data_IF_502730816671
#
_entry.id   IF_502730816671
#
_cell.length_a   1.000
_cell.length_b   1.000
_cell.length_c   1.000
_cell.angle_alpha   90.00
_cell.angle_beta   90.00
_cell.angle_gamma   90.00
#
_symmetry.space_group_name_H-M   'P 1'
#
loop_
_entity.id
_entity.type
_entity.pdbx_description
1 polymer ?
#
# COMPACT_ATOMS: atom_id res chain seq x y z
N UNK A 1 -15.00 8.96 7.82
CA UNK A 1 -16.64 8.25 7.23
C UNK A 1 -16.01 7.36 6.07
N UNK A 2 -16.60 5.63 6.46
CA UNK A 2 -16.23 4.91 5.35
C UNK A 2 -17.15 5.53 4.29
N UNK A 3 -16.78 5.27 3.41
CA UNK A 3 -17.37 5.09 1.58
C UNK A 3 -17.45 3.63 1.17
N UNK A 4 -18.83 3.85 0.92
CA UNK A 4 -19.36 2.15 0.48
C UNK A 4 -19.69 2.06 -1.27
N UNK A 5 -18.90 0.92 -1.21
CA UNK A 5 -18.73 1.11 -3.16
C UNK A 5 -19.05 -0.31 -3.54
N UNK A 6 -19.08 -0.22 -5.25
CA UNK A 6 -19.53 -1.77 -6.08
C UNK A 6 -18.22 -3.08 -5.70
N UNK A 7 -18.74 -4.13 -5.78
CA UNK A 7 -17.41 -5.29 -5.88
C UNK A 7 -16.32 -4.60 -6.82
N UNK A 8 -16.88 -4.62 -7.73
CA UNK A 8 -15.98 -4.74 -9.05
C UNK A 8 -14.96 -2.99 -8.33
N UNK A 9 -15.56 -1.82 -8.09
CA UNK A 9 -14.28 -1.16 -7.76
C UNK A 9 -13.51 -0.97 -6.10
N UNK A 10 -13.88 -2.12 -5.14
CA UNK A 10 -13.72 -2.48 -4.32
C UNK A 10 -12.33 -3.07 -4.78
N UNK A 11 -12.22 -4.17 -5.74
CA UNK A 11 -11.22 -5.69 -6.45
C UNK A 11 -10.29 -4.38 -7.12
N UNK A 12 -11.10 -3.24 -7.95
CA UNK A 12 -9.71 -2.27 -8.58
C UNK A 12 -9.08 -1.73 -7.38
N UNK A 13 -9.76 -0.96 -6.42
CA UNK A 13 -9.32 -0.58 -5.39
C UNK A 13 -7.94 -1.39 -4.61
N UNK A 14 -8.50 -2.63 -4.42
CA UNK A 14 -7.27 -3.82 -3.86
C UNK A 14 -5.99 -4.23 -5.35
N UNK A 15 -6.75 -4.21 -6.38
CA UNK A 15 -5.23 -4.25 -7.49
C UNK A 15 -4.09 -2.77 -7.49
N UNK A 16 -5.08 -1.52 -7.23
CA UNK A 16 -4.04 -0.48 -7.22
C UNK A 16 -3.22 -0.15 -6.17
N UNK A 17 -3.88 -0.68 -4.97
CA UNK A 17 -2.55 -0.87 -3.93
C UNK A 17 -1.46 -2.05 -3.71
N UNK A 18 -2.12 -3.28 -4.73
CA UNK A 18 -0.99 -4.34 -4.92
C UNK A 18 -0.16 -3.65 -5.78
N UNK A 19 -0.45 -2.73 -7.17
CA UNK A 19 0.81 -2.38 -7.72
C UNK A 19 1.59 -1.42 -7.49
N UNK A 20 1.15 -0.33 -6.30
CA UNK A 20 1.72 0.37 -5.60
C UNK A 20 2.77 -0.12 -4.86
N UNK A 21 2.35 -0.97 -4.15
CA UNK A 21 3.68 -2.29 -3.09
C UNK A 21 4.42 -3.01 -3.78
N UNK A 22 4.19 -3.33 -5.01
CA UNK A 22 4.96 -4.06 -5.99
C UNK A 22 5.27 -3.05 -7.07
N UNK A 23 4.56 -3.49 -8.09
CA UNK A 23 5.31 -2.74 -9.93
C UNK A 23 5.84 -0.93 -9.67
N UNK A 24 5.42 -0.44 -8.47
CA UNK A 24 5.76 1.12 -8.44
C UNK A 24 6.62 1.24 -7.68
N UNK A 25 7.03 0.45 -6.56
CA UNK A 25 7.90 0.70 -5.27
C UNK A 25 8.80 0.16 -5.94
N UNK A 26 9.20 -1.22 -6.70
CA UNK A 26 10.35 -2.15 -7.16
C UNK A 26 10.91 -1.59 -8.43
N UNK A 27 10.08 -0.38 -9.04
CA UNK A 27 10.62 0.46 -10.60
C UNK A 27 11.02 1.52 -9.92
N UNK A 28 10.88 1.98 -8.66
CA UNK A 28 12.07 2.78 -8.09
C UNK A 28 13.78 2.63 -7.64
N UNK A 29 14.30 3.18 -8.24
CA UNK A 29 16.28 3.19 -8.47
C UNK A 29 16.67 4.10 -7.74
N UNK A 30 16.16 5.22 -7.43
CA UNK A 30 16.78 6.26 -7.21
C UNK A 30 15.63 6.84 -5.68
N UNK A 31 16.48 7.52 -4.93
CA UNK A 31 16.31 8.10 -3.61
C UNK A 31 14.49 9.15 -3.95
N UNK A 32 15.00 9.81 -4.68
CA UNK A 32 14.19 10.83 -5.75
C UNK A 32 12.70 10.24 -5.64
N UNK A 33 12.89 8.75 -6.68
CA UNK A 33 11.99 8.27 -7.16
C UNK A 33 10.68 7.83 -5.74
N UNK A 34 11.74 7.38 -5.05
CA UNK A 34 11.15 6.43 -4.00
C UNK A 34 10.61 7.09 -2.61
N UNK A 35 11.05 9.04 -2.76
CA UNK A 35 10.58 10.04 -2.34
C UNK A 35 9.09 10.55 -3.08
N UNK A 36 8.96 10.65 -4.00
CA UNK A 36 7.95 11.04 -4.96
C UNK A 36 7.00 9.38 -4.69
N UNK A 37 7.31 7.93 -4.76
CA UNK A 37 6.33 7.35 -4.52
C UNK A 37 5.69 7.22 -3.23
N UNK A 38 6.75 7.27 -2.34
CA UNK A 38 5.97 7.49 -0.76
C UNK A 38 4.93 8.12 -0.70
N UNK A 39 5.09 9.35 -0.83
CA UNK A 39 4.06 10.73 -1.28
C UNK A 39 2.87 10.92 -1.69
N UNK A 40 3.03 9.46 -3.12
CA UNK A 40 1.96 9.54 -4.06
C UNK A 40 1.46 7.95 -3.62
N UNK A 41 1.76 6.79 -2.02
CA UNK A 41 1.64 5.79 -1.80
C UNK A 41 0.57 6.14 -0.45
N UNK A 42 0.99 7.13 0.24
CA UNK A 42 0.34 7.37 1.54
C UNK A 42 -1.05 7.96 1.10
N UNK A 43 -1.07 9.24 -0.13
CA UNK A 43 -2.23 9.24 -0.21
C UNK A 43 -3.37 8.64 -0.61
N UNK A 44 -2.90 7.68 -1.79
CA UNK A 44 -3.97 6.34 -2.32
C UNK A 44 -4.09 5.71 -1.02
N UNK A 45 -3.23 5.20 -0.10
CA UNK A 45 -3.52 4.48 1.01
C UNK A 45 -4.70 5.34 1.87
N UNK A 46 -4.61 6.51 2.47
CA UNK A 46 -5.81 7.18 2.78
C UNK A 46 -6.90 7.37 2.12
N UNK A 47 -7.26 7.59 0.85
CA UNK A 47 -8.05 7.47 -0.01
C UNK A 47 -8.91 6.16 -0.08
N UNK A 48 -8.06 5.26 0.28
CA UNK A 48 -8.49 3.72 -0.51
C UNK A 48 -8.49 2.90 1.18
N UNK A 49 -8.16 3.34 2.39
CA UNK A 49 -8.52 2.52 3.13
C UNK A 49 -9.89 2.76 4.02
N UNK A 50 -10.28 3.86 3.46
CA UNK A 50 -11.82 4.36 3.82
C UNK A 50 -13.20 3.42 3.22
N UNK A 51 -12.14 2.90 2.10
CA UNK A 51 -13.52 1.74 1.47
C UNK A 51 -13.92 0.93 2.31
N UNK A 52 -15.54 0.36 1.71
CA UNK A 52 -16.16 -0.82 2.32
C UNK A 52 -17.18 -1.08 1.14
N UNK A 53 -16.96 -2.63 1.52
CA UNK A 53 -18.26 -2.73 -0.15
C UNK A 53 -19.11 -4.27 0.44
N UNK A 54 -20.36 -3.83 1.03
CA UNK A 54 -21.42 -4.92 1.85
C UNK A 54 -21.28 -6.24 0.71
N UNK A 55 -21.24 -6.10 -0.37
CA UNK A 55 -21.30 -7.39 -1.37
C UNK A 55 -20.08 -7.98 -1.58
N UNK A 56 -18.99 -7.78 -1.02
CA UNK A 56 -17.63 -8.34 -1.15
C UNK A 56 -17.69 -9.39 -0.20
N UNK A 57 -17.07 -10.23 -0.86
CA UNK A 57 -16.67 -11.76 -0.42
C UNK A 57 -15.69 -11.62 0.65
N UNK A 58 -15.69 -12.43 1.51
CA UNK A 58 -14.26 -12.84 2.55
C UNK A 58 -12.81 -12.94 1.78
N UNK A 59 -13.19 -13.82 1.03
CA UNK A 59 -11.43 -13.52 -0.09
C UNK A 59 -11.29 -12.50 -0.49
N UNK A 60 -12.66 -10.78 -1.11
CA UNK A 60 -12.13 -9.82 -1.48
C UNK A 60 -11.58 -9.01 -0.09
N UNK A 61 -12.34 -8.94 0.90
CA UNK A 61 -11.33 -8.64 2.06
C UNK A 61 -10.34 -9.00 3.06
N UNK A 62 -10.36 -10.08 2.48
CA UNK A 62 -8.65 -10.86 2.58
C UNK A 62 -7.80 -9.84 1.71
N UNK A 63 -7.90 -10.07 0.88
CA UNK A 63 -6.91 -9.24 -0.19
C UNK A 63 -7.16 -7.95 -0.29
N UNK A 64 -7.87 -7.24 -0.14
CA UNK A 64 -7.97 -5.84 0.33
C UNK A 64 -7.28 -5.35 1.84
N UNK A 65 -7.00 -5.94 2.61
CA UNK A 65 -6.13 -6.21 3.74
C UNK A 65 -4.85 -6.41 3.85
N UNK A 66 -4.36 -7.00 2.78
CA UNK A 66 -3.28 -7.68 2.81
C UNK A 66 -2.85 -6.90 2.01
N UNK A 67 -3.03 -5.98 1.11
CA UNK A 67 -2.82 -5.50 -0.37
C UNK A 67 -2.57 -3.66 0.98
N UNK A 68 -3.40 -3.68 1.43
CA UNK A 68 -3.17 -2.17 2.60
C UNK A 68 -1.85 -3.18 3.27
N UNK A 69 -1.94 -4.36 4.01
CA UNK A 69 -0.93 -3.85 4.97
C UNK A 69 0.84 -3.84 4.44
N UNK A 70 0.77 -4.38 3.03
CA UNK A 70 2.13 -4.89 2.04
C UNK A 70 2.54 -3.38 1.79
N UNK A 71 1.13 -2.36 1.19
CA UNK A 71 1.53 -1.00 1.09
C UNK A 71 2.25 -0.62 2.27
N UNK A 72 2.12 -0.48 3.25
CA UNK A 72 1.96 0.09 4.69
C UNK A 72 3.66 -0.31 4.75
N UNK A 73 3.89 -1.82 4.71
CA UNK A 73 5.23 -2.10 5.05
C UNK A 73 5.96 -1.25 4.11
N UNK A 74 5.87 -1.36 2.97
CA UNK A 74 6.63 -0.69 1.84
C UNK A 74 7.17 0.64 2.15
N UNK A 75 5.93 1.50 2.55
CA UNK A 75 5.81 2.84 2.99
C UNK A 75 6.79 2.85 4.35
N UNK A 76 6.46 2.20 5.22
CA UNK A 76 7.55 2.41 6.27
C UNK A 76 8.98 1.67 6.26
N UNK A 77 9.09 1.73 5.20
CA UNK A 77 10.78 0.59 4.78
C UNK A 77 11.23 1.66 4.09
N UNK A 78 10.59 3.02 3.42
CA UNK A 78 11.35 4.38 3.02
C UNK A 78 10.81 5.57 4.33
N UNK A 79 11.80 6.59 3.76
CA UNK A 79 11.83 7.45 4.84
C UNK A 79 11.52 8.63 3.71
N UNK A 80 11.13 9.78 5.02
CA UNK A 80 10.81 11.21 4.31
C UNK A 80 11.86 11.83 2.97
N UNK A 81 13.08 11.37 3.18
CA UNK A 81 13.89 11.88 2.47
C UNK A 81 13.96 10.51 0.97
N UNK A 82 13.18 9.25 0.80
CA UNK A 82 13.17 8.36 -0.15
C UNK A 82 14.22 7.52 0.50
N UNK A 83 15.09 7.08 1.45
CA UNK A 83 16.04 6.70 1.83
C UNK A 83 15.69 5.43 2.08
N UNK A 84 15.83 3.89 1.99
CA UNK A 84 15.51 2.96 2.07
C UNK A 84 16.22 2.52 3.94
N UNK A 85 15.20 2.37 4.65
CA UNK A 85 15.27 1.93 6.08
C UNK A 85 15.67 0.57 5.96
N UNK A 86 16.86 -0.08 6.08
CA UNK A 86 17.28 -1.19 6.29
C UNK A 86 16.35 -1.59 7.48
N UNK A 87 15.44 -3.19 7.20
CA UNK A 87 14.80 -3.85 8.62
C UNK A 87 16.19 -3.92 9.41
N UNK A 88 15.89 -3.29 10.72
CA UNK A 88 16.68 -3.61 11.99
C UNK A 88 17.06 -4.36 11.74
N UNK A 89 18.52 -5.28 11.20
CA UNK A 89 19.14 -6.50 11.57
C UNK A 89 18.59 -6.71 13.15
N UNK A 90 18.33 -8.53 13.25
CA UNK A 90 17.92 -8.97 14.69
C UNK A 90 19.72 -9.38 14.86
N UNK A 91 20.11 -7.88 15.21
CA UNK A 91 21.63 -8.76 15.98
C UNK A 91 21.06 -9.94 17.31
N UNK A 92 21.12 -11.22 16.59
CA UNK A 92 21.55 -12.14 17.68
C UNK A 92 22.58 -12.11 18.65
N UNK A 93 22.34 -11.97 19.86
CA UNK A 93 23.21 -12.18 20.97
C UNK A 93 22.27 -13.09 22.10
#
# INVERSE_FOLDING_TARGET
MTTFVLVAEYRNATDRLFTLANAHFCACVGNDERHSWRGSAQRHLAELENLSCKRASERDRRCFSHASRLLRECIAMVNEHGEMLLPTSVVNR
#
